data_IF_632689417558
#
_entry.id   IF_632689417558
#
_cell.length_a   1.000
_cell.length_b   1.000
_cell.length_c   1.000
_cell.angle_alpha   90.00
_cell.angle_beta   90.00
_cell.angle_gamma   90.00
#
_symmetry.space_group_name_H-M   'P 1'
#
loop_
_entity.id
_entity.type
_entity.pdbx_description
1 polymer ?
#
# COMPACT_ATOMS: atom_id res chain seq x y z
N UNK A 1 -13.80 -10.78 2.26
CA UNK A 1 -13.16 -11.38 3.35
C UNK A 1 -12.62 -10.35 4.21
N UNK A 2 -12.32 -10.54 5.65
CA UNK A 2 -11.80 -9.75 6.26
C UNK A 2 -9.94 -9.57 6.21
N UNK A 3 -9.45 -8.29 6.04
CA UNK A 3 -7.87 -8.60 5.33
C UNK A 3 -7.09 -9.32 6.66
N UNK A 4 -6.28 -9.47 6.07
CA UNK A 4 -4.88 -10.48 7.44
C UNK A 4 -3.84 -9.27 7.27
N UNK A 5 -2.97 -10.18 8.01
CA UNK A 5 -1.96 -9.13 7.60
C UNK A 5 -0.71 -10.22 6.93
N UNK A 6 -0.05 -9.51 6.10
CA UNK A 6 0.99 -9.95 5.39
C UNK A 6 2.25 -9.92 5.47
N UNK A 7 3.17 -11.02 5.27
CA UNK A 7 4.17 -10.60 5.40
C UNK A 7 5.33 -9.82 3.98
N UNK A 8 5.69 -8.74 4.07
CA UNK A 8 6.03 -7.99 2.99
C UNK A 8 7.64 -9.10 2.41
N UNK A 9 7.99 -9.76 3.17
CA UNK A 9 9.43 -10.58 2.34
C UNK A 9 8.85 -12.17 1.75
N UNK A 10 7.26 -12.18 1.56
CA UNK A 10 6.94 -13.03 0.66
C UNK A 10 6.80 -12.44 -0.47
N UNK A 11 6.90 -10.76 -0.43
CA UNK A 11 6.58 -10.33 -2.09
C UNK A 11 7.50 -10.67 -2.77
N UNK A 12 7.37 -10.54 -4.61
CA UNK A 12 8.83 -10.69 -5.23
C UNK A 12 9.91 -9.86 -5.27
N UNK A 13 11.07 -10.65 -5.06
CA UNK A 13 12.25 -10.14 -5.06
C UNK A 13 12.64 -8.87 -5.74
N UNK A 14 12.13 -8.69 -6.52
CA UNK A 14 12.96 -7.35 -7.61
C UNK A 14 12.24 -6.09 -7.20
N UNK A 15 11.53 -5.96 -6.38
CA UNK A 15 10.60 -5.34 -5.50
C UNK A 15 12.01 -4.29 -4.29
N UNK A 16 13.26 -4.85 -4.16
CA UNK A 16 14.24 -4.76 -3.18
C UNK A 16 15.53 -3.77 -4.10
N UNK A 17 15.55 -4.14 -5.81
CA UNK A 17 16.23 -3.88 -6.62
C UNK A 17 16.20 -3.02 -7.65
N UNK A 18 15.16 -2.77 -8.28
CA UNK A 18 14.78 -2.08 -9.36
C UNK A 18 14.10 -0.98 -9.13
N UNK A 19 13.94 -0.23 -10.18
CA UNK A 19 13.12 1.05 -10.10
C UNK A 19 11.66 0.65 -10.29
N UNK A 20 10.68 1.00 -9.55
CA UNK A 20 9.27 0.94 -9.64
C UNK A 20 8.58 1.92 -9.43
N UNK A 21 7.36 1.74 -10.31
CA UNK A 21 6.44 2.93 -10.00
C UNK A 21 4.82 2.28 -9.74
N UNK A 22 4.58 2.99 -8.30
CA UNK A 22 3.26 2.30 -7.88
C UNK A 22 2.48 3.55 -9.05
N UNK A 23 1.41 2.67 -9.20
CA UNK A 23 0.46 3.13 -10.29
C UNK A 23 -0.88 2.72 -9.84
N UNK A 24 -1.75 3.93 -9.41
CA UNK A 24 -3.15 3.92 -9.26
C UNK A 24 -3.80 3.81 -10.18
N UNK A 25 -4.86 2.67 -9.95
CA UNK A 25 -5.31 2.33 -11.27
C UNK A 25 -6.75 3.29 -11.18
N UNK A 26 -7.46 3.73 -9.84
CA UNK A 26 -8.58 4.79 -9.70
C UNK A 26 -7.96 5.86 -9.21
N UNK A 27 -9.34 6.44 -9.00
CA UNK A 27 -8.67 7.97 -8.60
C UNK A 27 -8.64 7.84 -7.03
N UNK A 28 -7.64 8.53 -6.44
CA UNK A 28 -7.36 9.18 -4.97
C UNK A 28 -8.46 9.52 -4.20
N UNK A 29 -8.96 10.31 -4.26
CA UNK A 29 -9.52 11.76 -3.27
C UNK A 29 -10.88 11.31 -2.92
N UNK A 30 -11.64 10.19 -3.88
CA UNK A 30 -12.68 9.84 -3.14
C UNK A 30 -12.66 8.35 -2.75
N UNK A 31 -12.07 7.51 -2.79
CA UNK A 31 -11.63 5.91 -2.63
C UNK A 31 -10.99 5.44 -1.40
N UNK A 32 -12.25 4.59 -0.60
CA UNK A 32 -11.26 4.60 0.79
C UNK A 32 -10.43 2.97 0.67
N UNK A 33 -10.33 2.64 -0.98
CA UNK A 33 -9.96 1.78 -1.28
C UNK A 33 -9.01 2.06 -2.76
N UNK A 34 -7.94 2.50 -2.98
CA UNK A 34 -7.35 2.64 -4.18
C UNK A 34 -6.59 1.41 -4.54
N UNK A 35 -7.30 1.11 -5.64
CA UNK A 35 -6.24 -0.02 -6.35
C UNK A 35 -5.26 0.09 -6.98
N UNK A 36 -4.19 -0.57 -6.84
CA UNK A 36 -3.39 -0.19 -7.49
C UNK A 36 -2.22 -1.33 -7.90
N UNK A 37 -0.54 -0.94 -8.74
CA UNK A 37 0.23 -2.09 -9.43
C UNK A 37 1.72 -1.33 -9.43
N UNK A 38 2.22 -2.54 -8.60
CA UNK A 38 3.50 -1.91 -8.58
C UNK A 38 4.65 -2.29 -10.13
N UNK A 39 4.69 -1.43 -10.91
CA UNK A 39 5.37 -1.42 -12.29
C UNK A 39 6.82 -1.96 -12.25
N UNK A 40 7.67 -2.27 -13.20
CA UNK A 40 9.03 -2.77 -12.90
C UNK A 40 9.72 -1.81 -13.63
N UNK A 41 10.75 -1.07 -14.16
CA UNK A 41 11.31 -0.06 -14.60
C UNK A 41 11.50 -1.13 -16.40
N UNK A 42 11.80 -3.06 -15.90
CA UNK A 42 11.80 -3.61 -16.90
C UNK A 42 10.62 -4.58 -17.52
N UNK A 43 10.71 -5.03 -18.38
CA UNK A 43 9.38 -5.56 -19.19
C UNK A 43 9.91 -7.06 -18.78
N UNK A 44 10.92 -7.02 -18.10
CA UNK A 44 11.21 -9.23 -17.47
C UNK A 44 10.11 -9.10 -16.76
N UNK A 45 9.92 -8.50 -16.02
CA UNK A 45 9.10 -8.94 -15.03
C UNK A 45 7.35 -8.69 -14.56
N UNK A 46 6.92 -9.58 -13.95
CA UNK A 46 5.31 -9.38 -13.92
C UNK A 46 4.79 -8.58 -13.31
N UNK A 47 3.96 -7.70 -13.68
CA UNK A 47 3.59 -6.35 -12.35
C UNK A 47 2.92 -7.38 -10.79
N UNK A 48 3.30 -6.56 -9.98
CA UNK A 48 2.46 -6.85 -8.43
C UNK A 48 1.63 -6.31 -8.30
N UNK A 49 0.47 -6.41 -7.69
CA UNK A 49 -0.56 -5.66 -7.12
C UNK A 49 -0.30 -5.49 -5.76
N UNK A 50 -0.50 -4.37 -5.52
CA UNK A 50 -0.42 -3.29 -4.40
C UNK A 50 -1.16 -2.02 -4.29
N UNK A 51 -2.22 -2.43 -3.09
CA UNK A 51 -3.35 -1.62 -3.15
C UNK A 51 -2.93 -0.60 -2.14
N UNK A 52 -3.92 0.39 -1.83
CA UNK A 52 -4.11 1.07 -0.73
C UNK A 52 -5.33 1.11 0.31
N UNK A 53 -5.69 0.94 1.88
CA UNK A 53 -6.85 0.84 2.15
C UNK A 53 -6.69 2.13 2.94
N UNK A 54 -7.60 2.56 3.57
CA UNK A 54 -8.01 4.02 4.30
C UNK A 54 -8.40 3.46 5.76
N UNK A 55 -8.04 2.91 6.38
CA UNK A 55 -8.06 1.99 7.63
C UNK A 55 -8.94 2.44 8.63
N UNK A 56 -9.26 4.21 8.88
CA UNK A 56 -10.08 4.94 9.70
C UNK A 56 -11.36 5.52 9.11
N UNK A 57 -11.15 5.36 7.46
CA UNK A 57 -12.95 5.56 6.77
C UNK A 57 -13.81 4.04 7.50
N UNK A 58 -14.87 5.32 8.08
CA UNK A 58 -15.86 3.90 9.29
C UNK A 58 -17.16 4.32 8.59
N UNK A 59 -17.48 5.05 7.27
CA UNK A 59 -18.74 5.18 7.33
C UNK A 59 -18.59 4.76 5.43
N UNK A 60 -20.03 3.92 5.04
CA UNK A 60 -21.42 3.67 6.00
C UNK A 60 -20.73 2.37 6.91
N UNK A 61 -19.65 1.86 6.45
CA UNK A 61 -19.56 0.83 7.21
C UNK A 61 -17.89 0.94 7.46
N UNK A 62 -17.21 0.03 8.47
CA UNK A 62 -16.04 0.51 9.24
C UNK A 62 -15.25 -0.53 8.15
N UNK A 63 -14.37 0.12 7.22
CA UNK A 63 -13.24 0.19 6.42
C UNK A 63 -12.57 -1.66 6.14
N UNK A 64 -12.20 -1.62 7.42
CA UNK A 64 -11.29 -2.75 7.76
C UNK A 64 -11.81 -2.67 9.69
N UNK A 65 -12.19 -4.51 10.20
CA UNK A 65 -11.35 -4.90 11.85
C UNK A 65 -10.87 -3.82 12.57
N UNK A 66 -11.00 -3.98 14.01
CA UNK A 66 -10.26 -3.24 15.06
C UNK A 66 -8.58 -3.93 15.20
N UNK A 67 -8.74 -5.17 14.46
CA UNK A 67 -7.52 -5.55 14.50
C UNK A 67 -6.40 -5.28 13.82
N UNK A 68 -6.67 -4.73 12.79
CA UNK A 68 -6.10 -4.42 11.48
C UNK A 68 -5.95 -3.34 11.42
N UNK A 69 -6.82 -2.22 12.04
CA UNK A 69 -6.23 -1.09 12.27
C UNK A 69 -5.87 -0.80 12.84
N UNK A 70 -5.84 -1.48 14.50
CA UNK A 70 -5.01 -1.38 15.06
C UNK A 70 -2.92 -1.77 14.77
N UNK A 71 -3.41 -2.83 14.07
CA UNK A 71 -1.74 -2.85 13.18
C UNK A 71 -1.53 -1.83 12.56
N UNK A 72 -2.10 -1.47 11.68
CA UNK A 72 -1.83 -0.10 10.63
C UNK A 72 -1.42 1.02 11.54
N UNK A 73 -1.96 1.56 12.93
CA UNK A 73 -1.79 2.43 13.44
C UNK A 73 -0.39 2.13 14.22
N UNK A 74 0.10 0.93 14.96
CA UNK A 74 1.29 0.79 15.38
C UNK A 74 2.48 0.82 14.26
N UNK A 75 2.37 -0.04 12.80
CA UNK A 75 3.33 0.72 11.94
C UNK A 75 3.56 1.50 11.64
N UNK A 76 2.56 2.54 11.71
CA UNK A 76 2.49 3.74 11.21
C UNK A 76 3.20 4.82 12.18
N UNK A 77 2.95 4.37 13.38
CA UNK A 77 3.63 4.98 14.87
C UNK A 77 5.04 4.75 14.94
N UNK A 78 5.52 3.40 14.02
CA UNK A 78 6.78 3.39 13.97
C UNK A 78 7.82 3.46 13.01
N UNK A 79 7.01 4.45 12.23
CA UNK A 79 7.72 4.94 10.51
C UNK A 79 7.52 3.73 10.08
N UNK A 80 6.85 2.55 9.90
CA UNK A 80 6.32 1.87 8.81
C UNK A 80 4.85 1.41 8.46
N UNK A 81 4.96 0.77 7.72
CA UNK A 81 3.48 0.47 7.28
C UNK A 81 2.91 -1.23 7.57
N UNK A 82 1.47 -1.51 7.55
CA UNK A 82 0.95 -2.39 7.89
C UNK A 82 0.70 -2.78 6.27
N UNK A 83 1.62 -4.41 5.92
CA UNK A 83 0.83 -5.23 4.93
C UNK A 83 -0.28 -6.12 5.21
N UNK A 84 -1.22 -5.90 4.26
CA UNK A 84 -2.47 -6.60 4.44
C UNK A 84 -2.70 -6.87 3.28
N UNK A 85 -3.46 -8.55 3.37
CA UNK A 85 -4.06 -9.00 2.53
C UNK A 85 -5.62 -9.24 2.42
N UNK A 86 -6.50 -9.00 1.65
CA UNK A 86 -7.81 -8.34 1.22
C UNK A 86 -8.01 -9.02 0.29
N UNK A 87 -8.94 -10.11 0.16
CA UNK A 87 -9.00 -11.10 -1.16
C UNK A 87 -8.26 -11.21 -2.04
N UNK A 88 -6.91 -11.97 -1.35
CA UNK A 88 -6.29 -12.11 -2.27
C UNK A 88 -5.36 -11.22 -2.88
N UNK A 89 -5.67 -9.62 -2.42
CA UNK A 89 -4.69 -9.15 -2.95
C UNK A 89 -3.69 -8.53 -2.00
N UNK A 90 -2.72 -7.65 -2.09
CA UNK A 90 -2.22 -7.22 -1.24
C UNK A 90 -2.21 -6.00 -0.87
N UNK A 91 -2.24 -5.46 -0.18
CA UNK A 91 -2.88 -3.81 0.15
C UNK A 91 -1.95 -3.24 1.67
N UNK A 92 -1.75 -1.81 1.56
CA UNK A 92 -1.31 -1.25 2.33
C UNK A 92 -2.25 -0.63 3.55
N UNK A 93 -2.20 -0.94 4.51
CA UNK A 93 -2.88 -0.02 5.47
C UNK A 93 -2.46 1.33 6.54
N UNK A 94 -3.33 2.11 6.10
CA UNK A 94 -3.14 3.55 5.88
C UNK A 94 -4.00 3.98 6.88
N UNK A 95 -3.59 4.64 7.92
CA UNK A 95 -4.20 5.33 9.41
C UNK A 95 -4.83 6.87 8.48
N UNK A 96 -5.77 6.86 7.77
CA UNK A 96 -6.33 8.11 7.11
C UNK A 96 -7.55 7.82 7.04
N UNK A 97 -8.70 8.62 6.95
CA UNK A 97 -10.15 8.57 6.24
C UNK A 97 -10.25 8.91 4.84
N UNK A 98 -9.31 9.42 4.60
CA UNK A 98 -9.23 9.34 2.98
C UNK A 98 -8.02 9.88 2.55
N UNK A 99 -7.40 9.49 0.78
CA UNK A 99 -6.33 9.49 0.36
C UNK A 99 -5.44 10.96 0.01
N UNK A 100 -4.78 11.78 0.40
CA UNK A 100 -3.85 12.81 -0.43
C UNK A 100 -2.83 12.46 -1.42
N UNK A 101 -2.64 12.57 -2.06
CA UNK A 101 -1.31 12.64 -2.67
C UNK A 101 0.17 12.32 -1.92
N UNK A 102 -0.17 13.40 -0.81
CA UNK A 102 0.58 13.27 0.32
C UNK A 102 0.98 11.90 1.46
N UNK A 103 -0.35 11.68 1.46
CA UNK A 103 -0.27 10.44 2.03
C UNK A 103 -0.36 9.16 1.17
N UNK A 104 -0.25 9.12 0.06
CA UNK A 104 0.36 7.77 -0.90
C UNK A 104 2.12 7.59 -0.70
N UNK A 105 2.31 8.83 -1.02
CA UNK A 105 3.56 8.89 -1.33
C UNK A 105 3.99 8.48 0.31
N UNK A 106 4.15 9.04 1.19
CA UNK A 106 4.34 8.30 2.35
C UNK A 106 3.87 7.06 2.70
N UNK A 107 2.86 6.53 2.43
CA UNK A 107 2.13 5.11 2.45
C UNK A 107 3.59 4.18 1.57
N UNK A 108 3.97 4.34 0.47
CA UNK A 108 4.76 3.69 -0.78
C UNK A 108 6.03 4.29 -0.21
N UNK A 109 6.65 5.53 0.53
CA UNK A 109 7.93 5.31 1.27
C UNK A 109 8.10 4.55 2.01
N UNK A 110 7.48 4.47 3.20
CA UNK A 110 7.42 3.14 3.79
C UNK A 110 7.32 1.79 4.04
N UNK A 111 6.57 1.39 3.15
CA UNK A 111 6.93 -0.15 1.93
C UNK A 111 7.82 -0.16 1.61
N UNK A 112 8.88 1.01 1.14
CA UNK A 112 9.82 0.08 0.57
C UNK A 112 10.52 0.17 1.78
N UNK A 113 11.06 0.19 3.09
CA UNK A 113 11.58 -0.13 3.89
C UNK A 113 10.96 -1.69 4.40
N UNK A 114 10.06 -1.63 4.24
CA UNK A 114 9.37 -3.37 4.52
C UNK A 114 9.86 -4.42 3.85
N UNK A 115 10.20 -3.89 2.04
CA UNK A 115 10.97 -4.80 1.17
C UNK A 115 12.52 -4.55 1.60
N UNK A 116 12.80 -3.74 2.08
CA UNK A 116 14.44 -3.18 2.40
C UNK A 116 15.06 -2.44 0.83
N UNK A 117 14.05 -1.53 0.61
CA UNK A 117 14.40 -1.00 -1.04
C UNK A 117 14.95 0.46 -0.43
N UNK A 118 15.45 1.20 -1.48
CA UNK A 118 16.10 2.80 -1.52
C UNK A 118 14.83 3.36 -2.10
N UNK A 119 13.87 4.36 -1.31
CA UNK A 119 13.05 5.09 -1.77
C UNK A 119 13.05 6.25 -2.78
N UNK A 120 14.67 6.01 -3.67
CA UNK A 120 14.77 6.89 -4.45
C UNK A 120 14.05 6.25 -5.53
N UNK A 121 14.51 4.72 -5.41
CA UNK A 121 14.11 3.83 -6.71
C UNK A 121 12.18 3.95 -7.12
N UNK A 122 11.82 4.50 -6.12
CA UNK A 122 10.42 4.06 -5.72
C UNK A 122 9.42 5.72 -6.75
N UNK A 123 8.78 5.63 -7.33
CA UNK A 123 8.14 6.89 -8.28
C UNK A 123 6.34 6.64 -7.74
N UNK A 124 5.52 7.07 -7.31
CA UNK A 124 4.22 7.06 -7.47
C UNK A 124 3.40 7.94 -8.59
N UNK A 125 2.61 7.29 -9.78
CA UNK A 125 1.77 7.95 -10.20
C UNK A 125 0.27 7.40 -10.44
N UNK A 126 -0.36 8.77 -10.15
CA UNK A 126 -1.65 9.07 -9.66
C UNK A 126 -2.90 9.44 -10.86
N UNK A 127 -3.87 8.44 -10.52
CA UNK A 127 -5.07 9.13 -11.15
C UNK A 127 -5.96 10.34 -10.66
N UNK A 128 -6.12 11.19 -11.48
CA UNK A 128 -7.33 12.58 -10.96
C UNK A 128 -8.78 12.15 -11.05
#
# INVERSE_FOLDING_TARGET
MEPTLADPFELPGWLADREVVWEALDTVATNVHVHGVLRPSSDSETEQVLDLMAVDAAWPTPACDEANRRASHQAWHYGEVAVLDIDSRVALGVPVSAFTAEAVCDAVRRFTRAVGADPKRYAVQLRL
#
